data_IF_212280994265
#
_entry.id   IF_212280994265
#
_cell.length_a   1.000
_cell.length_b   1.000
_cell.length_c   1.000
_cell.angle_alpha   90.00
_cell.angle_beta   90.00
_cell.angle_gamma   90.00
#
_symmetry.space_group_name_H-M   'P 1'
#
loop_
_entity.id
_entity.type
_entity.pdbx_description
1 polymer ?
#
# COMPACT_ATOMS: atom_id res chain seq x y z
N UNK A 1 4.50 19.91 12.36
CA UNK A 1 3.81 18.85 12.80
C UNK A 1 4.90 18.10 12.51
N UNK A 2 4.33 17.30 13.69
CA UNK A 2 5.27 16.21 14.31
C UNK A 2 5.77 14.99 13.26
N UNK A 3 6.30 14.22 13.55
CA UNK A 3 6.76 13.04 12.53
C UNK A 3 5.66 11.63 12.51
N UNK A 4 5.32 11.56 13.86
CA UNK A 4 3.83 10.67 13.60
C UNK A 4 3.18 11.17 12.85
N UNK A 5 2.76 12.61 13.01
CA UNK A 5 1.64 13.35 12.46
C UNK A 5 1.82 13.23 10.86
N UNK A 6 3.01 13.18 10.74
CA UNK A 6 3.20 13.04 8.87
C UNK A 6 3.20 12.10 8.78
N UNK A 7 3.66 10.77 9.55
CA UNK A 7 3.22 9.15 9.25
C UNK A 7 1.80 9.08 8.59
N UNK A 8 1.27 9.19 10.21
CA UNK A 8 -0.33 9.16 9.38
C UNK A 8 -0.82 9.79 8.51
N UNK A 9 -0.41 10.69 7.73
CA UNK A 9 -0.73 11.10 6.83
C UNK A 9 -0.59 10.72 5.56
N UNK A 10 1.00 9.92 5.55
CA UNK A 10 1.16 9.25 4.13
C UNK A 10 0.85 8.07 4.52
N UNK A 11 0.54 7.30 5.07
CA UNK A 11 -0.53 5.74 5.56
C UNK A 11 -1.50 6.19 4.87
N UNK A 12 -2.17 7.45 5.32
CA UNK A 12 -3.77 7.35 4.91
C UNK A 12 -3.83 7.56 3.50
N UNK A 13 -2.41 8.30 2.83
CA UNK A 13 -2.53 7.97 1.47
C UNK A 13 -2.22 7.04 0.41
N UNK A 14 -1.52 6.56 1.07
CA UNK A 14 -0.87 5.04 0.37
C UNK A 14 -2.24 4.29 0.80
N UNK A 15 -2.78 4.02 2.06
CA UNK A 15 -4.41 3.24 1.77
C UNK A 15 -5.18 3.69 0.74
N UNK A 16 -5.48 5.13 0.61
CA UNK A 16 -6.32 5.57 -0.32
C UNK A 16 -6.02 4.84 -1.82
N UNK A 17 -4.52 5.37 -2.23
CA UNK A 17 -3.57 4.57 -3.69
C UNK A 17 -4.36 3.70 -3.33
N UNK A 18 -4.28 2.86 -2.62
CA UNK A 18 -4.18 0.91 -2.51
C UNK A 18 -5.82 0.62 -3.28
N UNK A 19 -6.56 1.69 -2.20
CA UNK A 19 -8.27 1.07 -2.57
C UNK A 19 -8.66 1.54 -4.31
N UNK A 20 -7.99 3.18 -4.55
CA UNK A 20 -8.44 3.00 -5.82
C UNK A 20 -7.84 2.22 -7.00
N UNK A 21 -6.84 1.20 -6.77
CA UNK A 21 -6.39 0.38 -7.74
C UNK A 21 -7.80 -0.74 -7.48
N UNK A 22 -7.74 -0.91 -6.18
CA UNK A 22 -8.55 -2.29 -5.70
C UNK A 22 -10.26 -1.97 -6.50
N UNK A 23 -10.56 -1.05 -6.08
CA UNK A 23 -12.00 -0.76 -7.01
C UNK A 23 -11.64 -0.37 -8.55
N UNK A 24 -11.11 0.10 -8.79
CA UNK A 24 -10.44 -0.10 -10.61
C UNK A 24 -10.37 -1.39 -11.30
N UNK A 25 -9.90 -2.84 -10.66
CA UNK A 25 -9.53 -3.34 -11.24
C UNK A 25 -11.15 -4.07 -11.39
N UNK A 26 -11.39 -4.88 -12.25
CA UNK A 26 -12.62 -5.68 -12.60
C UNK A 26 -12.46 -6.98 -12.40
N UNK A 27 -11.76 -7.64 -12.00
CA UNK A 27 -11.04 -9.17 -11.51
C UNK A 27 -11.56 -9.22 -10.11
N UNK A 28 -12.33 -10.50 -10.03
CA UNK A 28 -12.43 -11.06 -8.47
C UNK A 28 -10.98 -10.19 -7.73
N UNK A 29 -11.43 -9.30 -7.12
CA UNK A 29 -10.04 -8.73 -6.60
C UNK A 29 -9.60 -9.52 -4.83
N UNK A 30 -8.45 -10.22 -4.89
CA UNK A 30 -7.87 -11.40 -3.70
C UNK A 30 -7.62 -10.19 -2.83
N UNK A 31 -7.46 -8.88 -2.18
CA UNK A 31 -7.62 -8.32 -1.97
C UNK A 31 -8.85 -7.24 -1.20
N UNK A 32 -8.62 -7.80 -0.13
CA UNK A 32 -10.49 -7.06 0.51
C UNK A 32 -10.46 -6.09 1.35
N UNK A 33 -8.88 -5.68 2.26
CA UNK A 33 -8.64 -4.69 3.18
C UNK A 33 -7.69 -4.17 2.88
N UNK A 34 -7.37 -2.85 3.46
CA UNK A 34 -5.56 -2.42 3.79
C UNK A 34 -6.16 -0.89 5.09
N UNK A 35 -5.44 -1.19 5.70
CA UNK A 35 -5.58 -0.71 7.26
C UNK A 35 -3.70 -0.10 7.72
N UNK A 36 -3.96 0.85 8.92
CA UNK A 36 -2.20 1.06 8.88
C UNK A 36 -2.52 0.49 10.86
N UNK A 37 -1.30 0.69 11.46
CA UNK A 37 -1.59 0.72 12.86
C UNK A 37 -1.87 2.21 13.48
N UNK A 38 -1.68 2.56 14.65
CA UNK A 38 -2.09 3.66 15.49
C UNK A 38 -0.90 4.86 15.04
N UNK A 39 -0.15 4.34 14.53
CA UNK A 39 1.26 5.22 14.22
C UNK A 39 1.63 5.88 12.92
N UNK A 40 1.33 4.72 12.14
CA UNK A 40 0.93 5.46 10.58
C UNK A 40 2.43 4.85 10.15
N UNK A 41 3.29 3.64 10.94
CA UNK A 41 3.97 3.36 10.13
C UNK A 41 4.18 1.81 9.65
N UNK A 42 3.34 1.45 9.80
CA UNK A 42 2.56 -0.21 9.34
C UNK A 42 1.55 0.00 8.63
N UNK A 43 1.16 -1.01 7.30
CA UNK A 43 0.39 -1.05 6.48
C UNK A 43 -0.15 -2.80 6.47
N UNK A 44 -1.40 -3.03 6.59
CA UNK A 44 -1.63 -4.21 6.93
C UNK A 44 -2.37 -4.27 5.86
N UNK A 45 -2.09 -5.41 5.12
CA UNK A 45 -3.11 -6.19 3.77
C UNK A 45 -3.78 -7.30 3.89
N UNK A 46 -4.96 -7.35 3.80
CA UNK A 46 -5.94 -8.66 4.14
C UNK A 46 -6.12 -9.03 2.66
N UNK A 47 -6.36 -10.26 2.36
CA UNK A 47 -6.65 -11.15 1.45
C UNK A 47 -7.39 -11.93 2.12
N UNK A 48 -8.60 -12.26 0.80
CA UNK A 48 -9.73 -13.27 1.04
C UNK A 48 -9.76 -14.48 1.25
N UNK A 49 -8.62 -14.97 1.46
CA UNK A 49 -8.05 -16.41 1.86
C UNK A 49 -7.71 -16.41 3.74
N UNK A 50 -8.17 -15.07 4.06
CA UNK A 50 -7.80 -14.70 5.67
C UNK A 50 -5.92 -14.53 5.81
N UNK A 51 -5.14 -14.20 4.68
CA UNK A 51 -3.75 -14.22 5.05
C UNK A 51 -4.08 -12.53 5.16
N UNK A 52 -3.27 -12.18 6.15
CA UNK A 52 -2.42 -10.79 6.36
C UNK A 52 -0.61 -10.69 6.29
N UNK A 53 -0.95 -9.23 5.23
CA UNK A 53 0.46 -9.73 5.26
C UNK A 53 1.02 -7.86 5.75
N UNK A 54 2.07 -7.71 6.34
CA UNK A 54 2.22 -6.48 7.01
C UNK A 54 4.09 -5.73 5.98
N UNK A 55 3.61 -4.73 5.54
CA UNK A 55 4.59 -3.36 5.10
C UNK A 55 4.75 -2.73 5.96
N UNK A 56 6.16 -2.00 6.33
CA UNK A 56 5.98 -0.65 6.97
C UNK A 56 6.18 0.37 5.71
N UNK A 57 5.68 1.30 5.89
CA UNK A 57 5.39 2.93 5.03
C UNK A 57 7.00 2.76 4.65
N UNK A 58 7.63 2.49 5.09
CA UNK A 58 9.06 2.79 4.42
C UNK A 58 9.53 1.78 3.22
N UNK A 59 8.63 0.55 3.36
CA UNK A 59 8.87 -0.47 2.68
C UNK A 59 7.49 -0.58 1.42
N UNK A 60 6.91 0.41 1.60
CA UNK A 60 5.40 0.25 1.13
C UNK A 60 5.52 -0.48 -0.50
N UNK A 61 5.94 0.13 -1.19
CA UNK A 61 6.49 0.27 -2.63
C UNK A 61 7.01 -1.54 -2.69
N UNK A 62 7.40 -1.86 -1.90
CA UNK A 62 7.83 -3.55 -2.27
C UNK A 62 6.89 -4.41 -2.47
N UNK A 63 5.23 -4.40 -1.70
CA UNK A 63 4.38 -5.12 -1.50
C UNK A 63 3.88 -5.20 -3.07
N UNK A 64 4.08 -4.07 -4.37
CA UNK A 64 3.64 -4.02 -5.30
C UNK A 64 4.32 -5.29 -6.32
N UNK A 65 5.96 -5.46 -5.92
CA UNK A 65 6.38 -6.43 -6.55
C UNK A 65 6.83 -7.96 -6.11
N UNK A 66 6.62 -8.07 -4.90
CA UNK A 66 6.45 -9.33 -3.93
C UNK A 66 5.16 -10.06 -3.95
N UNK A 67 4.06 -9.30 -3.38
CA UNK A 67 2.56 -9.94 -3.48
C UNK A 67 1.65 -9.58 -4.58
N UNK A 68 1.59 -8.27 -4.83
CA UNK A 68 0.63 -7.86 -5.40
C UNK A 68 0.49 -8.47 -6.80
N UNK A 69 1.62 -8.39 -7.24
CA UNK A 69 2.18 -9.11 -8.94
C UNK A 69 2.13 -10.48 -8.92
N UNK A 70 2.54 -11.10 -8.11
CA UNK A 70 2.94 -12.35 -7.30
C UNK A 70 1.40 -13.16 -7.05
N UNK A 71 0.24 -12.56 -6.89
CA UNK A 71 -0.62 -12.99 -6.81
C UNK A 71 -1.82 -12.56 -8.23
N UNK A 72 -1.02 -11.90 -9.37
CA UNK A 72 -1.32 -11.58 -10.22
C UNK A 72 -2.73 -10.29 -9.92
N UNK A 73 -2.86 -9.41 -9.00
CA UNK A 73 -3.69 -8.76 -8.70
C UNK A 73 -3.85 -7.28 -9.33
N UNK A 74 -2.46 -7.18 -9.28
CA UNK A 74 -2.08 -5.93 -9.98
C UNK A 74 -0.75 -5.85 -10.73
N UNK A 75 -0.48 -5.34 -11.63
CA UNK A 75 1.03 -5.32 -12.57
C UNK A 75 1.30 -3.72 -12.17
N UNK A 76 2.67 -3.93 -12.31
CA UNK A 76 3.26 -2.35 -12.03
C UNK A 76 2.99 -1.98 -13.65
N UNK A 77 3.13 -2.65 -14.53
CA UNK A 77 2.91 -2.03 -15.81
C UNK A 77 1.21 -1.57 -16.28
N UNK A 78 0.01 -1.95 -15.24
CA UNK A 78 -1.64 -1.54 -15.75
C UNK A 78 -1.24 -0.20 -14.81
N UNK A 79 -0.66 -0.65 -13.62
CA UNK A 79 -0.40 0.21 -12.48
C UNK A 79 0.59 1.32 -11.70
N UNK A 80 0.99 1.82 -12.86
CA UNK A 80 2.39 2.34 -12.78
C UNK A 80 1.88 3.31 -12.18
N UNK A 81 1.65 4.23 -12.51
CA UNK A 81 1.27 5.73 -11.74
C UNK A 81 1.04 5.52 -10.46
N UNK A 82 0.92 4.35 -9.74
CA UNK A 82 0.10 3.90 -8.51
C UNK A 82 1.62 3.93 -7.97
N UNK A 83 2.36 2.87 -8.42
CA UNK A 83 3.40 2.30 -7.83
C UNK A 83 4.35 3.66 -7.61
N UNK A 84 4.58 4.15 -8.52
CA UNK A 84 5.18 5.73 -8.65
C UNK A 84 4.76 6.45 -7.33
N UNK A 85 3.17 6.79 -7.35
CA UNK A 85 3.34 7.51 -5.74
C UNK A 85 3.41 6.63 -4.56
N UNK A 86 3.29 5.46 -4.77
CA UNK A 86 3.72 4.88 -3.24
C UNK A 86 5.27 5.01 -3.33
N UNK A 87 6.07 4.58 -4.49
CA UNK A 87 7.53 5.22 -4.09
C UNK A 87 8.29 6.03 -3.38
N UNK A 88 7.18 7.27 -3.74
CA UNK A 88 7.31 8.83 -3.82
C UNK A 88 7.24 9.02 -2.24
N UNK A 89 5.82 8.11 -1.66
CA UNK A 89 5.38 8.58 -0.18
C UNK A 89 6.75 7.40 0.56
N UNK A 90 7.57 6.24 0.26
CA UNK A 90 8.41 5.37 0.52
C UNK A 90 9.73 6.49 1.15
N UNK A 91 9.85 7.52 -0.23
CA UNK A 91 10.63 8.33 -0.33
C UNK A 91 10.65 9.87 0.77
N UNK A 92 9.48 9.82 1.26
CA UNK A 92 9.34 10.94 1.99
C UNK A 92 9.43 10.39 3.10
N UNK A 93 9.18 8.69 3.99
CA UNK A 93 9.25 8.40 4.97
C UNK A 93 10.89 8.26 4.78
N UNK A 94 11.61 7.84 4.15
CA UNK A 94 13.32 7.57 4.69
C UNK A 94 13.59 8.76 4.88
N UNK A 95 13.22 10.32 4.41
CA UNK A 95 13.95 11.44 4.61
C UNK A 95 13.66 11.84 6.33
N UNK A 96 12.53 11.59 6.94
CA UNK A 96 11.94 11.61 8.17
C UNK A 96 12.34 11.34 9.72
#
# INVERSE_FOLDING_TARGET
MGRQEKLLQESIKAINLINEVKNSTKKENTLVEVTANECGDTIFFKFNNGKIVEYSLSEIGYIFEDDLEGFGIFTIEDYKDIYDNLKLIQKEIEIL
#
